data_IF_580669810699
#
_entry.id   IF_580669810699
#
_cell.length_a   1.000
_cell.length_b   1.000
_cell.length_c   1.000
_cell.angle_alpha   90.00
_cell.angle_beta   90.00
_cell.angle_gamma   90.00
#
_symmetry.space_group_name_H-M   'P 1'
#
loop_
_entity.id
_entity.type
_entity.pdbx_description
1 polymer ?
#
# COMPACT_ATOMS: atom_id res chain seq x y z
N UNK A 1 15.98 5.13 11.20
CA UNK A 1 16.97 3.65 11.79
C UNK A 1 16.65 2.55 12.47
N UNK A 2 15.17 3.36 13.16
CA UNK A 2 15.09 2.09 14.54
C UNK A 2 14.64 0.90 13.35
N UNK A 3 13.22 1.09 12.44
CA UNK A 3 12.52 -0.08 11.81
C UNK A 3 13.84 -0.68 11.55
N UNK A 4 14.82 -0.19 10.53
CA UNK A 4 15.44 -1.25 9.82
C UNK A 4 16.22 -2.09 10.77
N UNK A 5 16.71 -1.95 11.96
CA UNK A 5 17.52 -2.97 13.05
C UNK A 5 16.88 -3.97 13.52
N UNK A 6 15.58 -3.52 13.55
CA UNK A 6 14.35 -4.83 14.38
C UNK A 6 13.37 -5.23 13.23
N UNK A 7 13.80 -4.99 11.74
CA UNK A 7 13.24 -5.85 10.97
C UNK A 7 14.17 -7.03 10.64
N UNK A 8 15.35 -6.27 10.61
CA UNK A 8 16.61 -7.07 10.38
C UNK A 8 16.88 -8.09 10.83
N UNK A 9 16.89 -7.59 12.62
CA UNK A 9 17.04 -8.46 13.63
C UNK A 9 15.80 -9.85 13.56
N UNK A 10 14.82 -9.59 13.19
CA UNK A 10 13.72 -10.44 12.96
C UNK A 10 13.79 -11.33 11.89
N UNK A 11 14.79 -11.33 10.93
CA UNK A 11 14.61 -11.86 9.72
C UNK A 11 16.33 -12.55 9.34
N UNK A 12 16.97 -12.33 10.80
CA UNK A 12 18.05 -13.01 11.31
C UNK A 12 17.96 -13.78 11.65
N UNK A 13 17.46 -15.38 11.25
CA UNK A 13 16.36 -16.84 11.90
C UNK A 13 18.29 -17.45 12.30
N UNK A 14 19.26 -17.04 11.92
CA UNK A 14 20.12 -18.63 11.48
C UNK A 14 21.36 -18.30 12.66
N UNK A 15 21.41 -17.02 14.06
CA UNK A 15 22.50 -17.04 14.42
C UNK A 15 21.72 -16.40 16.28
N UNK A 16 20.72 -16.79 16.79
CA UNK A 16 20.56 -16.17 17.81
C UNK A 16 20.09 -17.01 18.80
N UNK A 17 20.34 -17.36 20.19
CA UNK A 17 20.20 -18.19 20.50
C UNK A 17 19.24 -17.39 21.79
N UNK A 18 18.74 -16.22 21.26
CA UNK A 18 17.96 -15.58 22.28
C UNK A 18 16.33 -15.35 21.64
N UNK A 19 15.85 -15.81 22.99
CA UNK A 19 13.91 -16.15 23.07
C UNK A 19 13.35 -15.20 21.86
N UNK A 20 13.16 -15.32 20.61
CA UNK A 20 12.17 -14.31 19.37
C UNK A 20 10.89 -13.29 20.31
N UNK A 21 10.75 -13.99 21.76
CA UNK A 21 9.48 -13.59 22.28
C UNK A 21 9.33 -11.79 22.42
N UNK A 22 10.67 -11.67 23.28
CA UNK A 22 11.09 -10.49 23.32
C UNK A 22 10.97 -9.09 22.55
N UNK A 23 11.36 -9.85 21.07
CA UNK A 23 11.35 -8.96 20.37
C UNK A 23 10.07 -8.52 19.29
N UNK A 24 9.22 -9.86 19.85
CA UNK A 24 7.62 -9.47 19.29
C UNK A 24 6.82 -9.11 19.68
N UNK A 25 7.36 -8.61 21.11
CA UNK A 25 6.66 -7.79 21.94
C UNK A 25 7.02 -6.17 21.39
N UNK A 26 8.45 -5.87 21.46
CA UNK A 26 8.72 -4.71 21.39
C UNK A 26 8.54 -3.54 19.74
N UNK A 27 8.25 -5.21 19.00
CA UNK A 27 7.69 -4.34 17.95
C UNK A 27 6.01 -3.98 17.84
N UNK A 28 5.54 -4.43 18.79
CA UNK A 28 4.02 -4.50 19.12
C UNK A 28 4.02 -3.17 19.65
N UNK A 29 4.50 -2.87 20.78
CA UNK A 29 4.56 -2.19 21.41
C UNK A 29 4.76 -0.83 20.19
N UNK A 30 6.01 -0.79 19.40
CA UNK A 30 6.79 0.42 18.67
C UNK A 30 5.58 0.51 17.84
N UNK A 31 4.75 -0.42 17.16
CA UNK A 31 3.72 -0.54 16.14
C UNK A 31 2.65 0.55 16.65
N UNK A 32 2.46 0.07 18.04
CA UNK A 32 0.87 0.65 19.05
C UNK A 32 1.20 2.31 19.44
N UNK A 33 2.70 2.30 19.15
CA UNK A 33 2.66 4.06 19.94
C UNK A 33 2.96 4.83 18.63
N UNK A 34 3.46 4.21 17.43
CA UNK A 34 3.12 5.02 16.15
C UNK A 34 1.49 5.33 15.58
N UNK A 35 1.01 4.35 15.90
CA UNK A 35 -0.43 4.26 15.50
C UNK A 35 -1.14 5.61 16.42
N UNK A 36 -0.81 5.20 17.83
CA UNK A 36 -1.35 5.93 18.62
C UNK A 36 -0.79 7.98 18.14
N UNK A 37 0.37 8.01 17.93
CA UNK A 37 0.77 9.06 17.24
C UNK A 37 0.02 9.60 16.29
N UNK A 38 0.00 8.75 15.29
CA UNK A 38 -1.15 9.52 13.66
C UNK A 38 -2.07 9.76 14.61
N UNK A 39 -2.64 9.13 15.09
CA UNK A 39 -4.14 9.40 15.70
C UNK A 39 -4.24 10.34 16.35
N UNK A 40 -3.40 10.96 17.43
CA UNK A 40 -3.42 12.37 18.05
C UNK A 40 -3.23 13.47 16.82
N UNK A 41 -1.84 13.20 15.96
CA UNK A 41 -1.80 14.26 15.32
C UNK A 41 -2.88 14.43 13.73
N UNK A 42 -3.42 13.17 14.04
CA UNK A 42 -4.82 13.69 12.53
C UNK A 42 -6.06 14.48 13.35
N UNK A 43 -6.03 13.95 14.93
CA UNK A 43 -7.04 14.94 15.78
C UNK A 43 -6.79 16.16 16.07
N UNK A 44 -5.63 16.53 15.86
CA UNK A 44 -5.05 17.54 15.72
C UNK A 44 -5.31 19.00 14.81
N UNK A 45 -6.74 19.37 15.02
CA UNK A 45 -7.31 20.80 14.14
C UNK A 45 -6.15 20.84 13.16
N UNK A 46 -6.42 19.38 11.94
CA UNK A 46 -5.86 19.30 10.66
C UNK A 46 -6.87 20.31 10.11
N UNK A 47 -6.26 21.34 9.53
CA UNK A 47 -7.33 22.01 8.63
C UNK A 47 -7.54 20.98 7.69
N UNK A 48 -8.79 20.55 7.74
CA UNK A 48 -9.32 19.39 6.60
C UNK A 48 -9.77 20.48 5.33
N UNK A 49 -8.42 20.78 4.17
CA UNK A 49 -9.01 21.36 3.05
C UNK A 49 -10.16 21.34 2.51
N UNK A 50 -11.15 22.66 2.85
CA UNK A 50 -12.52 22.76 2.51
C UNK A 50 -12.63 21.98 1.23
N UNK A 51 -12.29 21.82 0.52
CA UNK A 51 -11.90 21.89 -0.91
C UNK A 51 -12.46 19.86 -0.74
N UNK A 52 -12.01 19.23 0.14
CA UNK A 52 -12.49 18.04 0.41
C UNK A 52 -13.91 17.37 1.16
N UNK A 53 -14.45 17.86 1.30
CA UNK A 53 -15.86 18.34 2.04
C UNK A 53 -16.79 18.76 1.02
N UNK A 54 -16.90 19.51 0.07
CA UNK A 54 -17.24 20.19 -0.96
C UNK A 54 -17.68 18.82 -2.11
N UNK A 55 -16.82 17.95 -2.60
CA UNK A 55 -17.08 16.84 -3.53
C UNK A 55 -17.58 15.92 -2.77
N UNK A 56 -18.73 15.95 -2.28
CA UNK A 56 -19.64 14.76 -1.88
C UNK A 56 -19.35 13.95 -2.66
N UNK A 57 -19.32 12.50 -1.76
CA UNK A 57 -18.90 11.36 -2.57
C UNK A 57 -19.61 11.25 -3.85
N UNK A 58 -19.13 11.36 -4.74
CA UNK A 58 -20.12 11.42 -6.25
C UNK A 58 -20.61 9.89 -5.71
N UNK A 59 -21.54 9.34 -5.60
CA UNK A 59 -21.93 8.03 -5.85
C UNK A 59 -21.47 7.38 -6.75
N UNK A 60 -20.60 6.58 -6.64
CA UNK A 60 -19.28 6.09 -7.80
C UNK A 60 -20.81 4.57 -8.07
N UNK A 61 -21.21 4.54 -8.96
CA UNK A 61 -22.16 3.66 -9.35
C UNK A 61 -21.02 2.94 -10.08
N UNK A 62 -20.86 2.06 -9.45
CA UNK A 62 -19.97 0.62 -9.64
C UNK A 62 -19.92 -0.35 -10.80
N UNK A 63 -21.55 -0.33 -11.32
CA UNK A 63 -22.18 -1.24 -11.76
C UNK A 63 -21.97 -0.60 -13.21
N UNK A 64 -21.79 0.82 -13.71
CA UNK A 64 -21.40 1.17 -15.16
C UNK A 64 -19.79 0.94 -15.34
N UNK A 65 -18.79 0.31 -14.78
CA UNK A 65 -17.57 0.20 -15.02
C UNK A 65 -17.61 -1.53 -15.58
N UNK A 66 -17.23 -1.74 -16.99
CA UNK A 66 -17.07 -2.90 -17.35
C UNK A 66 -15.25 -3.57 -16.76
N UNK A 67 -16.07 -5.15 -16.70
CA UNK A 67 -14.79 -5.70 -16.15
C UNK A 67 -13.14 -5.47 -17.31
N UNK A 68 -12.12 -5.19 -16.51
CA UNK A 68 -10.96 -5.17 -16.81
C UNK A 68 -10.41 -6.35 -17.54
N UNK A 69 -10.21 -6.42 -18.90
CA UNK A 69 -9.09 -7.22 -19.59
C UNK A 69 -7.67 -7.32 -19.30
N UNK A 70 -7.13 -8.59 -20.01
CA UNK A 70 -5.90 -8.80 -19.67
C UNK A 70 -4.83 -7.19 -20.51
N UNK A 71 -5.46 -7.12 -21.74
CA UNK A 71 -4.56 -6.43 -22.33
C UNK A 71 -5.01 -4.95 -22.06
N UNK A 72 -6.09 -4.74 -21.38
CA UNK A 72 -6.02 -3.11 -20.94
C UNK A 72 -4.77 -2.94 -19.68
N UNK A 73 -5.00 -4.25 -18.56
CA UNK A 73 -3.89 -3.71 -17.50
C UNK A 73 -2.34 -3.95 -18.40
N UNK A 74 -2.70 -4.43 -19.34
CA UNK A 74 -1.17 -4.78 -20.34
C UNK A 74 -1.01 -3.09 -20.72
N UNK A 75 -1.53 -2.52 -21.63
CA UNK A 75 -1.64 -1.48 -22.43
C UNK A 75 -1.09 -0.10 -21.13
N UNK A 76 -1.91 -0.42 -20.05
CA UNK A 76 -1.94 0.95 -18.94
C UNK A 76 -0.18 0.16 -18.12
N UNK A 77 -0.05 -0.76 -18.33
CA UNK A 77 1.89 -1.19 -17.53
C UNK A 77 2.54 -0.62 -18.76
N UNK A 78 2.33 -0.35 -19.90
CA UNK A 78 3.02 0.19 -20.67
C UNK A 78 3.49 1.56 -20.69
N UNK A 79 2.14 2.18 -20.69
CA UNK A 79 1.95 3.99 -20.09
C UNK A 79 2.59 4.58 -19.28
N UNK A 80 2.90 3.41 -18.22
CA UNK A 80 3.70 4.06 -16.97
C UNK A 80 4.90 4.47 -17.51
N UNK A 81 5.27 5.64 -17.23
CA UNK A 81 6.39 6.20 -16.65
C UNK A 81 7.41 6.16 -15.81
N UNK A 82 8.58 5.58 -16.05
CA UNK A 82 9.36 5.19 -15.05
C UNK A 82 9.95 6.64 -14.26
N UNK A 83 9.01 6.93 -13.07
CA UNK A 83 9.44 7.45 -12.32
C UNK A 83 10.73 7.19 -11.28
N UNK A 84 12.11 8.33 -11.80
CA UNK A 84 13.10 8.30 -10.98
C UNK A 84 12.79 9.25 -9.72
N UNK A 85 11.58 9.55 -9.39
CA UNK A 85 11.50 10.13 -8.34
C UNK A 85 11.50 9.59 -6.74
N UNK A 86 12.88 9.95 -5.63
CA UNK A 86 13.10 9.59 -4.55
C UNK A 86 11.87 9.01 -3.41
N UNK A 87 10.90 9.79 -3.82
CA UNK A 87 9.36 10.05 -3.29
C UNK A 87 8.79 8.58 -3.87
N UNK A 88 8.93 8.12 -4.64
CA UNK A 88 8.24 7.23 -5.15
C UNK A 88 7.86 5.69 -4.39
N UNK A 89 7.08 5.37 -4.06
CA UNK A 89 6.48 4.11 -3.31
C UNK A 89 6.57 3.39 -3.55
N UNK A 90 6.95 2.57 -5.30
CA UNK A 90 7.32 1.77 -5.51
C UNK A 90 8.22 1.82 -7.00
N UNK A 91 9.19 1.82 -7.42
CA UNK A 91 10.01 2.63 -8.38
C UNK A 91 8.84 1.50 -9.37
N UNK A 92 8.87 2.04 -10.39
CA UNK A 92 7.72 2.10 -11.55
C UNK A 92 8.35 0.33 -12.61
N UNK A 93 9.70 0.75 -12.27
CA UNK A 93 10.99 -0.49 -13.03
C UNK A 93 10.27 -1.70 -12.10
N UNK A 94 10.32 -1.82 -10.90
CA UNK A 94 10.05 -3.01 -9.78
C UNK A 94 8.41 -3.85 -11.05
N UNK A 95 7.27 -2.93 -11.28
CA UNK A 95 5.88 -3.20 -11.87
C UNK A 95 6.78 -3.76 -13.37
N UNK A 96 7.06 -2.87 -13.95
CA UNK A 96 7.93 -3.24 -15.37
C UNK A 96 8.45 -4.58 -15.18
N UNK A 97 9.38 -5.07 -14.40
CA UNK A 97 9.87 -6.37 -14.31
C UNK A 97 9.60 -7.24 -13.90
N UNK A 98 8.23 -7.67 -13.39
CA UNK A 98 7.14 -8.36 -12.95
C UNK A 98 6.21 -8.33 -13.56
N UNK A 99 5.83 -7.85 -14.49
CA UNK A 99 4.95 -7.64 -15.30
C UNK A 99 3.94 -8.64 -15.70
N UNK A 100 4.83 -9.94 -15.93
CA UNK A 100 3.56 -11.32 -16.45
C UNK A 100 3.45 -11.53 -14.70
N UNK A 101 3.67 -11.56 -13.57
CA UNK A 101 3.01 -11.82 -12.43
C UNK A 101 2.36 -10.49 -12.27
N UNK A 102 2.26 -9.96 -12.20
CA UNK A 102 1.81 -8.54 -12.01
C UNK A 102 0.33 -8.46 -12.53
N UNK A 103 0.38 -8.63 -14.12
CA UNK A 103 -0.72 -8.43 -14.79
C UNK A 103 -2.09 -8.97 -14.56
N UNK A 104 -2.06 -10.32 -14.22
CA UNK A 104 -2.92 -11.36 -13.60
C UNK A 104 -3.15 -10.64 -12.40
N UNK A 105 -2.36 -10.05 -11.35
CA UNK A 105 -3.04 -10.06 -9.87
C UNK A 105 -4.01 -8.46 -10.11
N UNK A 106 -2.98 -7.92 -11.05
CA UNK A 106 -3.92 -6.37 -10.92
C UNK A 106 -5.38 -6.78 -11.60
N UNK A 107 -5.46 -7.51 -12.38
CA UNK A 107 -6.40 -7.64 -13.20
C UNK A 107 -7.20 -8.25 -12.17
N UNK A 108 -7.54 -9.42 -11.31
CA UNK A 108 -7.92 -10.22 -10.68
C UNK A 108 -8.29 -9.24 -9.30
N UNK A 109 -7.58 -8.25 -9.19
CA UNK A 109 -8.18 -7.21 -7.97
C UNK A 109 -8.98 -6.28 -7.99
N UNK A 110 -8.82 -5.46 -9.71
CA UNK A 110 -9.63 -4.56 -10.03
C UNK A 110 -11.22 -5.17 -10.53
N UNK A 111 -10.95 -6.49 -10.97
CA UNK A 111 -12.04 -6.80 -11.28
C UNK A 111 -13.22 -7.34 -9.85
N UNK A 112 -12.23 -7.79 -8.94
CA UNK A 112 -13.13 -8.36 -7.98
C UNK A 112 -13.68 -7.13 -7.32
N UNK A 113 -12.91 -5.93 -6.83
CA UNK A 113 -13.28 -4.59 -6.58
C UNK A 113 -14.81 -4.08 -6.93
N UNK A 114 -14.64 -4.28 -8.68
CA UNK A 114 -16.02 -3.74 -9.38
C UNK A 114 -17.10 -4.86 -9.02
N UNK A 115 -16.86 -6.03 -8.63
CA UNK A 115 -18.33 -7.11 -7.80
C UNK A 115 -18.63 -6.83 -6.61
N UNK A 116 -17.50 -6.15 -5.58
CA UNK A 116 -17.79 -6.04 -4.38
C UNK A 116 -18.50 -4.70 -3.99
N UNK A 117 -18.11 -3.50 -5.26
CA UNK A 117 -18.66 -2.33 -5.09
C UNK A 117 -20.18 -2.44 -5.89
N UNK A 118 -20.49 -3.30 -6.49
CA UNK A 118 -22.09 -3.42 -7.15
C UNK A 118 -22.81 -3.63 -6.31
#
# INVERSE_FOLDING_TARGET
PTLFRVTHSLLKVEEADEPLQGRAEEFVQFLSDKIAQIQMDLDSDWPVPVEMLGAGLSHVIWSEFEPVTPEKVENAMRAMNATTSLLDPCPSWLVSTSREVTRGWLQAVVNASLMVGS
#
